data_IF_108905401161
#
_entry.id   IF_108905401161
#
_cell.length_a   1.000
_cell.length_b   1.000
_cell.length_c   1.000
_cell.angle_alpha   90.00
_cell.angle_beta   90.00
_cell.angle_gamma   90.00
#
_symmetry.space_group_name_H-M   'P 1'
#
loop_
_entity.id
_entity.type
_entity.pdbx_description
1 polymer ?
#
# COMPACT_ATOMS: atom_id res chain seq x y z
N UNK A 1 -7.58 -10.73 -14.71
CA UNK A 1 -8.18 -9.96 -14.44
C UNK A 1 -8.93 -9.70 -13.23
N UNK A 2 -9.40 -10.57 -12.46
CA UNK A 2 -10.06 -10.35 -11.13
C UNK A 2 -9.54 -10.06 -10.04
N UNK A 3 -8.06 -10.61 -9.89
CA UNK A 3 -6.99 -9.77 -9.37
C UNK A 3 -6.65 -8.38 -8.97
N UNK A 4 -6.42 -8.24 -10.47
CA UNK A 4 -6.28 -6.46 -10.64
C UNK A 4 -7.56 -5.75 -10.38
N UNK A 5 -8.61 -5.77 -10.47
CA UNK A 5 -10.56 -5.46 -10.37
C UNK A 5 -10.43 -5.27 -8.94
N UNK A 6 -10.26 -6.25 -8.42
CA UNK A 6 -10.36 -6.45 -6.43
C UNK A 6 -8.74 -5.82 -6.13
N UNK A 7 -7.83 -5.44 -6.32
CA UNK A 7 -6.45 -4.54 -5.97
C UNK A 7 -6.77 -3.64 -5.39
N UNK A 8 -7.27 -2.78 -6.70
CA UNK A 8 -7.50 -1.36 -6.91
C UNK A 8 -8.95 -1.04 -6.54
N UNK A 9 -10.05 -1.78 -5.54
CA UNK A 9 -11.32 -1.42 -5.59
C UNK A 9 -11.76 0.01 -5.31
N UNK A 10 -13.08 -0.34 -5.12
CA UNK A 10 -13.58 1.44 -5.14
C UNK A 10 -13.33 1.18 -3.00
N UNK A 11 -13.59 0.00 -2.69
CA UNK A 11 -13.75 0.87 -1.10
C UNK A 11 -12.24 1.28 -0.84
N UNK A 12 -11.01 1.27 -1.44
CA UNK A 12 -9.86 2.27 -1.22
C UNK A 12 -10.54 3.96 -1.24
N UNK A 13 -10.76 4.08 -2.36
CA UNK A 13 -11.26 5.46 -2.95
C UNK A 13 -12.54 5.95 -2.03
N UNK A 14 -13.23 5.05 -1.55
CA UNK A 14 -14.41 5.62 -1.14
C UNK A 14 -13.80 5.63 0.26
N UNK A 15 -12.77 5.08 1.05
CA UNK A 15 -12.25 5.19 2.42
C UNK A 15 -11.70 6.65 2.49
N UNK A 16 -10.48 6.44 1.40
CA UNK A 16 -10.11 8.38 1.39
C UNK A 16 -10.71 9.23 1.24
N UNK A 17 -11.86 9.08 0.26
CA UNK A 17 -12.66 10.40 0.40
C UNK A 17 -13.76 10.88 1.42
N UNK A 18 -13.95 9.66 2.62
CA UNK A 18 -14.43 9.96 3.87
C UNK A 18 -13.48 10.42 4.76
N UNK A 19 -12.56 10.16 4.75
CA UNK A 19 -11.10 10.78 5.68
C UNK A 19 -10.68 11.77 5.31
N UNK A 20 -10.46 12.82 4.02
CA UNK A 20 -10.02 13.24 3.83
C UNK A 20 -9.83 14.53 5.01
N UNK A 21 -10.18 14.26 5.94
CA UNK A 21 -10.16 15.50 7.01
C UNK A 21 -9.91 14.36 8.70
N UNK A 22 -9.53 13.40 8.65
CA UNK A 22 -9.50 12.71 9.80
C UNK A 22 -7.90 12.73 10.15
N UNK A 23 -7.82 13.44 10.78
CA UNK A 23 -6.02 13.37 10.98
C UNK A 23 -5.43 12.79 11.76
N UNK A 24 -4.54 12.45 11.95
CA UNK A 24 -3.45 11.03 12.27
C UNK A 24 -2.22 11.21 12.22
N UNK A 25 -1.16 10.79 13.24
CA UNK A 25 0.23 11.24 13.41
C UNK A 25 0.75 10.10 11.97
N UNK A 26 1.57 10.70 11.28
CA UNK A 26 2.59 9.75 10.22
C UNK A 26 3.43 9.67 11.03
N UNK A 27 4.15 8.36 10.46
CA UNK A 27 5.16 7.55 11.05
C UNK A 27 6.54 7.56 10.57
N UNK A 28 7.55 7.32 10.98
CA UNK A 28 8.77 7.14 10.43
C UNK A 28 10.09 6.49 11.53
N UNK A 29 10.42 5.51 11.32
CA UNK A 29 10.81 4.77 12.20
C UNK A 29 9.71 3.82 13.14
N UNK A 30 8.57 3.99 13.13
CA UNK A 30 7.59 3.37 14.44
C UNK A 30 7.46 4.81 14.75
N UNK A 31 8.28 5.97 14.92
CA UNK A 31 8.28 6.76 15.95
C UNK A 31 7.39 8.66 14.94
N UNK A 32 6.47 8.96 15.99
CA UNK A 32 5.83 10.09 15.62
C UNK A 32 5.94 11.44 14.55
N UNK A 33 5.89 11.66 13.82
CA UNK A 33 6.77 12.53 12.95
C UNK A 33 5.99 13.76 12.64
N UNK A 34 4.97 14.07 11.63
CA UNK A 34 4.27 14.98 10.89
C UNK A 34 2.84 14.29 11.02
N UNK A 35 2.30 15.71 11.33
CA UNK A 35 0.42 15.14 11.15
C UNK A 35 0.14 15.00 9.76
N UNK A 36 -0.58 13.97 9.23
CA UNK A 36 -1.31 13.68 7.97
C UNK A 36 -2.88 13.54 8.29
N UNK A 37 -3.11 13.41 6.72
CA UNK A 37 -4.52 12.71 6.85
C UNK A 37 -4.83 11.46 6.58
N UNK A 38 -5.84 10.51 7.28
CA UNK A 38 -5.95 8.77 6.92
C UNK A 38 -6.36 8.46 5.61
N UNK A 39 -6.48 9.75 4.65
CA UNK A 39 -6.75 9.55 3.15
C UNK A 39 -4.77 9.64 2.55
N UNK A 40 -4.52 10.40 3.00
CA UNK A 40 -3.30 10.25 2.47
C UNK A 40 -2.20 9.14 2.96
N UNK A 41 -2.32 9.10 3.94
CA UNK A 41 -2.14 7.47 4.35
C UNK A 41 -2.48 5.98 3.46
N UNK A 42 -3.66 5.99 3.00
CA UNK A 42 -4.67 4.79 2.41
C UNK A 42 -4.09 4.90 0.52
N UNK A 43 -4.12 7.08 0.29
CA UNK A 43 -3.94 6.71 -1.00
C UNK A 43 -2.42 6.15 -0.98
N UNK A 44 -1.50 6.18 -0.56
CA UNK A 44 -0.44 5.67 -0.24
C UNK A 44 -0.34 3.81 -0.99
N UNK A 45 -1.09 3.28 -0.59
CA UNK A 45 -1.94 1.68 -0.60
C UNK A 45 -1.91 1.32 -2.03
N UNK A 46 -3.09 2.71 -2.01
CA UNK A 46 -4.07 3.41 -3.74
C UNK A 46 -2.54 2.96 -4.99
N UNK A 47 -1.91 3.70 -4.91
CA UNK A 47 -0.90 3.52 -6.00
C UNK A 47 0.17 2.84 -5.72
N UNK A 48 0.71 1.34 -4.95
CA UNK A 48 1.01 0.73 -4.73
C UNK A 48 0.36 -0.38 -5.71
N UNK A 49 -1.11 -0.37 -5.12
CA UNK A 49 -1.95 -1.59 -5.92
C UNK A 49 -2.03 -1.43 -7.85
N UNK A 50 -2.33 0.35 -7.50
CA UNK A 50 -2.23 0.54 -8.63
C UNK A 50 -0.79 0.22 -10.14
N UNK A 51 0.09 0.46 -9.32
CA UNK A 51 1.66 -0.35 -10.03
C UNK A 51 1.02 -1.60 -10.43
N UNK A 52 0.68 -2.33 -9.05
CA UNK A 52 0.74 -3.84 -9.45
C UNK A 52 -0.43 -4.09 -10.19
N UNK A 53 -1.39 -3.37 -10.42
CA UNK A 53 -2.41 -3.52 -11.45
C UNK A 53 -1.84 -3.51 -12.75
N UNK A 54 -1.12 -2.59 -13.07
CA UNK A 54 -0.06 -2.35 -13.96
C UNK A 54 1.16 -3.66 -14.48
N UNK A 55 1.78 -3.60 -13.90
CA UNK A 55 2.37 -5.33 -13.84
C UNK A 55 1.54 -6.08 -14.68
N UNK A 56 0.38 -6.47 -13.50
CA UNK A 56 -0.27 -7.87 -14.45
C UNK A 56 -0.80 -7.53 -15.77
N UNK A 57 -0.59 -6.22 -16.37
CA UNK A 57 -1.29 -5.85 -17.52
C UNK A 57 -0.22 -5.90 -18.31
N UNK A 58 1.22 -5.44 -17.78
CA UNK A 58 2.32 -5.38 -18.93
C UNK A 58 2.77 -7.05 -19.32
N UNK A 59 2.29 -8.14 -18.12
CA UNK A 59 2.39 -9.45 -18.15
C UNK A 59 1.69 -9.96 -19.12
N UNK A 60 0.40 -9.77 -19.43
CA UNK A 60 -0.70 -9.94 -20.14
C UNK A 60 -0.19 -9.79 -21.66
N UNK A 61 0.27 -8.30 -22.27
CA UNK A 61 0.62 -8.13 -23.15
C UNK A 61 1.78 -8.88 -23.68
N UNK A 62 2.95 -9.56 -22.85
CA UNK A 62 3.83 -10.27 -23.35
C UNK A 62 3.60 -11.80 -23.43
N UNK A 63 2.59 -12.45 -22.47
CA UNK A 63 2.06 -13.76 -22.27
C UNK A 63 0.76 -14.27 -23.41
N UNK A 64 0.44 -13.44 -23.85
CA UNK A 64 -0.82 -13.54 -24.63
C UNK A 64 -0.50 -13.97 -26.56
N UNK A 65 0.49 -15.06 -26.70
CA UNK A 65 0.85 -15.33 -27.54
C UNK A 65 0.66 -17.17 -27.73
N UNK A 66 0.22 -17.82 -28.39
CA UNK A 66 -0.63 -19.08 -28.54
C UNK A 66 0.51 -19.98 -28.81
N UNK A 67 0.95 -21.16 -28.23
CA UNK A 67 1.98 -21.75 -28.09
C UNK A 67 1.69 -23.22 -29.31
N UNK A 68 0.01 -22.98 -29.52
CA UNK A 68 -0.29 -24.14 -30.01
C UNK A 68 0.04 -24.61 -31.36
N UNK A 69 0.63 -25.92 -31.86
CA UNK A 69 1.23 -26.34 -33.24
C UNK A 69 2.79 -26.04 -33.28
N UNK A 70 3.25 -25.74 -32.15
CA UNK A 70 4.83 -25.78 -32.13
C UNK A 70 5.26 -27.49 -32.07
N UNK A 71 4.61 -28.50 -31.62
CA UNK A 71 4.38 -29.74 -31.59
C UNK A 71 5.55 -30.40 -30.51
N UNK A 72 6.69 -31.11 -30.70
CA UNK A 72 7.37 -31.62 -29.51
C UNK A 72 8.54 -30.49 -29.57
N UNK A 73 8.97 -29.58 -30.86
CA UNK A 73 9.88 -28.55 -30.60
C UNK A 73 10.16 -28.43 -31.76
N UNK A 74 9.91 -28.40 -32.88
CA UNK A 74 9.99 -28.55 -34.72
C UNK A 74 8.97 -28.42 -35.12
N UNK A 75 7.59 -28.09 -34.62
CA UNK A 75 6.31 -28.23 -35.33
C UNK A 75 5.56 -28.95 -35.89
N UNK A 76 4.92 -28.75 -37.15
CA UNK A 76 4.57 -30.50 -37.98
C UNK A 76 4.54 -30.13 -39.12
N UNK A 77 5.02 -31.26 -40.24
CA UNK A 77 4.44 -31.28 -41.38
C UNK A 77 3.17 -31.12 -41.81
N UNK A 78 2.30 -31.34 -41.13
CA UNK A 78 0.62 -31.33 -41.50
C UNK A 78 0.26 -29.33 -41.72
N UNK A 79 -0.41 -29.24 -42.29
CA UNK A 79 -0.88 -28.04 -43.00
C UNK A 79 -1.97 -26.97 -41.93
N UNK A 80 -1.11 -26.78 -40.48
CA UNK A 80 -2.11 -26.20 -39.50
C UNK A 80 -2.48 -24.30 -40.09
N UNK A 81 -2.95 -24.04 -39.69
CA UNK A 81 -3.23 -22.90 -39.72
C UNK A 81 -3.03 -22.72 -38.30
N UNK A 82 -1.81 -21.79 -37.87
CA UNK A 82 -1.62 -21.83 -36.27
C UNK A 82 -2.09 -20.02 -36.04
N UNK A 83 -2.03 -18.90 -37.24
CA UNK A 83 -2.96 -18.11 -36.74
C UNK A 83 -4.56 -17.98 -36.68
N UNK A 84 -5.27 -18.94 -37.12
CA UNK A 84 -6.67 -19.07 -37.10
C UNK A 84 -6.56 -19.71 -35.87
N UNK A 85 -5.84 -20.55 -35.42
CA UNK A 85 -5.76 -21.13 -33.89
C UNK A 85 -5.54 -20.09 -32.96
N UNK A 86 -5.01 -19.20 -33.22
CA UNK A 86 -4.62 -17.93 -32.51
C UNK A 86 -5.55 -17.23 -32.15
N UNK A 87 -6.61 -16.75 -33.14
CA UNK A 87 -7.79 -15.85 -33.10
C UNK A 87 -8.85 -16.50 -32.89
N UNK A 88 -8.90 -17.74 -32.80
CA UNK A 88 -9.98 -18.03 -32.38
C UNK A 88 -9.97 -18.47 -30.61
N UNK A 89 -8.65 -18.50 -30.55
CA UNK A 89 -8.35 -18.36 -28.75
C UNK A 89 -8.39 -16.75 -27.71
N UNK A 90 -8.18 -16.05 -28.80
CA UNK A 90 -8.26 -14.72 -28.87
C UNK A 90 -6.96 -14.33 -27.89
N UNK A 91 -5.56 -14.85 -28.64
CA UNK A 91 -4.79 -14.65 -28.59
C UNK A 91 -3.87 -13.67 -29.74
N UNK A 92 -3.21 -13.13 -29.70
CA UNK A 92 -2.72 -11.92 -30.50
C UNK A 92 -1.59 -12.34 -31.46
N UNK A 93 -1.55 -13.76 -31.34
CA UNK A 93 -1.08 -14.40 -32.58
C UNK A 93 0.08 -15.82 -32.08
N UNK A 94 0.59 -16.46 -32.86
CA UNK A 94 0.95 -17.55 -32.47
C UNK A 94 2.81 -17.20 -31.90
N UNK A 95 3.37 -17.94 -31.25
CA UNK A 95 5.02 -17.94 -30.76
C UNK A 95 5.51 -18.34 -32.08
N UNK A 96 6.22 -17.51 -32.51
CA UNK A 96 7.33 -17.17 -33.63
C UNK A 96 8.31 -18.44 -33.51
N UNK A 97 8.48 -18.98 -32.77
CA UNK A 97 9.85 -20.25 -32.69
C UNK A 97 8.52 -21.33 -31.64
N UNK A 98 9.26 -22.80 -32.32
CA UNK A 98 8.52 -23.40 -32.09
C UNK A 98 8.96 -24.46 -30.96
N UNK A 99 10.28 -24.02 -30.88
CA UNK A 99 10.93 -24.37 -29.85
C UNK A 99 11.25 -23.42 -28.41
N UNK A 100 11.01 -22.45 -28.51
CA UNK A 100 10.87 -21.54 -27.26
C UNK A 100 9.14 -21.72 -27.31
N UNK A 101 8.34 -21.89 -27.92
CA UNK A 101 6.92 -21.93 -27.94
C UNK A 101 6.54 -23.25 -26.77
N UNK A 102 7.14 -23.92 -26.97
CA UNK A 102 7.04 -25.28 -25.95
C UNK A 102 8.32 -25.21 -24.46
N UNK A 103 9.08 -24.43 -24.29
CA UNK A 103 10.09 -24.30 -23.68
C UNK A 103 9.64 -23.16 -22.52
N UNK A 104 9.07 -21.61 -22.89
CA UNK A 104 9.09 -20.46 -22.39
C UNK A 104 7.96 -20.81 -20.82
N UNK A 105 8.31 -19.84 -19.98
CA UNK A 105 7.92 -20.07 -18.59
C UNK A 105 8.09 -18.75 -18.16
N UNK A 106 8.83 -17.69 -18.77
CA UNK A 106 8.49 -16.68 -18.50
C UNK A 106 7.86 -15.60 -17.99
N UNK A 107 6.59 -16.05 -18.67
CA UNK A 107 5.19 -15.38 -18.36
C UNK A 107 4.38 -15.87 -16.77
N UNK A 108 5.06 -17.37 -16.33
CA UNK A 108 4.73 -17.90 -15.27
C UNK A 108 5.33 -17.19 -13.87
N UNK A 109 7.32 -17.07 -14.33
CA UNK A 109 8.00 -16.64 -13.69
C UNK A 109 7.57 -14.41 -13.20
N UNK A 110 7.06 -14.00 -14.24
CA UNK A 110 6.61 -12.91 -14.08
C UNK A 110 4.91 -12.49 -13.36
N UNK A 111 4.47 -13.60 -13.74
CA UNK A 111 2.76 -13.64 -13.15
C UNK A 111 3.44 -14.08 -11.61
N UNK A 112 4.05 -14.86 -10.88
CA UNK A 112 4.37 -14.94 -10.00
C UNK A 112 5.20 -13.79 -9.48
N UNK A 113 6.28 -13.10 -9.80
CA UNK A 113 7.16 -11.89 -9.30
C UNK A 113 6.16 -10.63 -9.15
N UNK A 114 4.72 -11.05 -9.94
CA UNK A 114 3.72 -9.65 -9.65
C UNK A 114 2.87 -10.33 -8.55
N UNK A 115 2.54 -11.59 -8.24
CA UNK A 115 2.00 -12.26 -6.98
C UNK A 115 2.81 -11.92 -5.88
N UNK A 116 3.77 -12.22 -5.88
CA UNK A 116 4.58 -11.64 -4.60
C UNK A 116 4.67 -10.14 -4.39
N UNK A 117 4.69 -9.32 -5.37
CA UNK A 117 5.15 -8.07 -5.31
C UNK A 117 3.78 -7.85 -4.66
N UNK A 118 2.30 -8.14 -5.18
CA UNK A 118 1.06 -7.92 -4.22
C UNK A 118 1.28 -8.35 -2.67
N UNK A 119 1.59 -9.41 -2.61
CA UNK A 119 1.92 -9.97 -1.26
C UNK A 119 2.44 -9.25 -0.26
N UNK A 120 3.96 -8.35 -1.00
CA UNK A 120 4.39 -7.97 -0.04
C UNK A 120 3.26 -6.38 0.07
N UNK A 121 2.86 -5.99 -0.57
CA UNK A 121 2.17 -4.65 -0.67
C UNK A 121 0.96 -5.25 0.61
N UNK A 122 0.39 -6.29 0.34
CA UNK A 122 -0.99 -6.25 1.61
C UNK A 122 -0.23 -6.90 2.71
N UNK A 123 0.92 -7.57 2.42
CA UNK A 123 1.37 -7.73 4.12
C UNK A 123 2.12 -6.36 4.88
N UNK A 124 2.50 -5.47 4.04
CA UNK A 124 3.09 -4.48 4.97
C UNK A 124 1.73 -3.47 4.98
N UNK A 125 0.67 -3.75 4.38
CA UNK A 125 -0.79 -3.10 5.12
C UNK A 125 -1.23 -3.76 6.09
N UNK A 126 -1.22 -5.01 5.96
CA UNK A 126 -1.47 -5.85 7.07
C UNK A 126 -0.84 -5.81 8.39
N UNK A 127 0.35 -5.58 8.29
CA UNK A 127 1.33 -5.00 9.84
C UNK A 127 0.51 -4.10 10.06
N UNK A 128 0.48 -2.96 9.52
CA UNK A 128 -0.31 -1.66 10.23
C UNK A 128 -1.59 -1.72 10.40
N UNK A 129 -2.41 -2.57 9.86
CA UNK A 129 -3.47 -2.94 10.48
C UNK A 129 -3.39 -3.74 12.11
N UNK A 130 -2.72 -4.62 11.81
CA UNK A 130 -2.07 -5.27 13.48
C UNK A 130 -1.77 -4.26 14.35
N UNK A 131 -1.32 -3.27 13.99
CA UNK A 131 -0.10 -2.00 14.54
C UNK A 131 -1.60 -1.47 15.47
N UNK A 132 -2.28 -0.72 13.87
CA UNK A 132 -3.35 0.25 14.41
C UNK A 132 -4.70 -0.75 15.30
N UNK A 133 -4.77 -1.58 15.35
CA UNK A 133 -6.07 -2.78 16.25
C UNK A 133 -5.60 -3.18 17.54
N UNK A 134 -3.89 -2.56 17.88
CA UNK A 134 -3.35 -3.11 18.68
C UNK A 134 -4.25 -2.07 20.46
N UNK A 135 -4.19 -2.48 21.36
CA UNK A 135 -4.55 -2.18 22.62
C UNK A 135 -3.94 -0.39 22.73
N UNK A 136 -2.81 -0.48 22.35
CA UNK A 136 -1.78 0.41 22.54
C UNK A 136 -2.11 1.50 21.75
N UNK A 137 -2.26 1.54 20.57
CA UNK A 137 -2.86 2.14 19.40
C UNK A 137 -4.45 2.61 18.85
N UNK A 138 -5.19 1.08 19.15
CA UNK A 138 -6.47 1.74 18.62
C UNK A 138 -6.96 2.59 17.81
N UNK A 139 -6.43 2.56 16.74
CA UNK A 139 -6.57 3.49 15.41
C UNK A 139 -7.93 2.69 14.71
N UNK A 140 -7.95 1.47 14.62
CA UNK A 140 -8.97 1.16 14.07
C UNK A 140 -9.79 -0.50 15.17
N UNK A 141 -10.78 -0.90 14.48
CA UNK A 141 -11.51 -1.73 15.27
C UNK A 141 -12.03 -2.99 13.65
N UNK A 142 -11.35 -4.01 13.92
CA UNK A 142 -11.98 -4.70 12.79
C UNK A 142 -13.11 -5.25 13.10
N UNK A 143 -14.01 -5.61 11.98
CA UNK A 143 -15.51 -6.15 12.03
C UNK A 143 -15.36 -7.66 12.65
N UNK A 144 -16.67 -8.24 13.68
CA UNK A 144 -16.70 -9.47 13.81
C UNK A 144 -16.47 -10.75 12.74
N UNK A 145 -17.15 -10.38 11.58
CA UNK A 145 -16.85 -11.29 10.81
C UNK A 145 -15.55 -11.47 10.18
N UNK A 146 -14.20 -10.67 10.11
CA UNK A 146 -13.04 -10.55 10.42
C UNK A 146 -12.08 -10.86 11.10
N UNK A 147 -12.46 -11.16 12.38
CA UNK A 147 -11.90 -10.67 13.76
C UNK A 147 -12.00 -12.32 14.48
N UNK A 148 -10.83 -12.68 15.18
CA UNK A 148 -11.89 -13.92 16.49
C UNK A 148 -11.75 -13.55 17.66
N UNK A 149 -12.21 -13.84 18.38
CA UNK A 149 -12.47 -13.75 19.88
C UNK A 149 -11.71 -14.80 20.48
N UNK A 150 -11.10 -14.95 21.95
CA UNK A 150 -10.30 -15.91 22.90
C UNK A 150 -11.23 -16.63 22.95
N UNK A 151 -11.11 -17.98 23.54
CA UNK A 151 -11.69 -18.96 24.26
C UNK A 151 -11.81 -18.94 25.77
N UNK A 152 -10.84 -18.18 26.07
CA UNK A 152 -10.77 -17.75 27.70
C UNK A 152 -10.60 -16.79 28.02
N UNK A 153 -10.35 -15.31 26.65
CA UNK A 153 -10.19 -13.76 27.19
C UNK A 153 -11.63 -13.14 26.76
N UNK A 154 -12.54 -12.94 27.39
CA UNK A 154 -13.94 -12.58 26.33
C UNK A 154 -13.44 -11.15 26.14
N UNK A 155 -12.68 -10.40 26.66
CA UNK A 155 -12.70 -9.18 25.49
C UNK A 155 -11.22 -9.17 24.85
N UNK A 156 -10.93 -10.15 24.30
CA UNK A 156 -9.60 -10.59 23.14
C UNK A 156 -10.26 -10.63 21.97
N UNK A 157 -9.62 -9.65 21.47
CA UNK A 157 -10.28 -9.69 19.52
C UNK A 157 -9.14 -9.59 18.57
N UNK A 158 -8.90 -11.02 17.65
CA UNK A 158 -7.18 -10.77 17.61
C UNK A 158 -7.37 -10.20 15.73
N UNK A 159 -6.70 -9.73 15.07
CA UNK A 159 -6.74 -9.48 13.75
C UNK A 159 -6.14 -10.39 12.80
N UNK A 160 -6.84 -11.46 12.85
CA UNK A 160 -6.52 -12.57 12.65
C UNK A 160 -6.51 -13.02 11.09
N UNK A 161 -7.48 -11.95 9.85
CA UNK A 161 -6.96 -12.01 8.53
C UNK A 161 -5.87 -11.25 8.14
N UNK A 162 -5.56 -9.91 8.81
CA UNK A 162 -4.17 -9.25 8.81
C UNK A 162 -3.34 -10.29 9.27
N UNK A 163 -3.06 -11.18 10.13
CA UNK A 163 -2.24 -12.24 10.49
C UNK A 163 -1.72 -12.92 9.25
N UNK A 164 -2.93 -13.54 8.70
CA UNK A 164 -2.67 -14.82 8.04
C UNK A 164 -2.58 -13.92 6.46
N UNK A 165 -3.26 -12.79 6.33
CA UNK A 165 -2.60 -12.20 5.19
C UNK A 165 -0.85 -12.23 4.94
N UNK A 166 -0.38 -12.00 5.92
CA UNK A 166 1.06 -11.46 6.16
C UNK A 166 1.52 -12.52 6.34
N UNK A 167 1.46 -13.50 6.61
CA UNK A 167 1.85 -15.42 7.22
C UNK A 167 2.17 -15.44 5.34
N UNK A 168 0.60 -15.85 4.93
CA UNK A 168 0.82 -16.52 3.35
C UNK A 168 1.81 -15.91 2.28
N UNK A 169 2.33 -14.76 2.39
CA UNK A 169 3.10 -14.09 1.68
C UNK A 169 4.34 -14.52 1.60
N UNK A 170 4.87 -15.47 2.51
CA UNK A 170 6.15 -16.55 2.18
C UNK A 170 5.71 -17.65 1.69
N UNK A 171 4.56 -18.13 1.61
CA UNK A 171 3.83 -19.31 0.74
C UNK A 171 3.75 -18.64 -1.11
N UNK A 172 3.55 -17.66 -1.49
CA UNK A 172 4.10 -17.45 -2.90
C UNK A 172 5.17 -16.97 -2.86
N UNK A 173 6.04 -16.00 -2.40
CA UNK A 173 7.63 -16.12 -2.59
C UNK A 173 8.15 -17.66 -2.87
N UNK A 174 7.37 -18.73 -1.91
CA UNK A 174 8.20 -19.91 -1.81
C UNK A 174 8.29 -20.35 -3.25
N UNK A 175 6.64 -20.21 -4.18
CA UNK A 175 6.25 -20.21 -5.57
C UNK A 175 7.26 -19.97 -6.38
N UNK A 176 7.68 -18.52 -6.14
CA UNK A 176 8.49 -18.14 -7.18
C UNK A 176 9.79 -18.03 -7.46
N UNK A 177 10.26 -18.59 -6.02
CA UNK A 177 11.82 -19.39 -5.64
C UNK A 177 11.80 -20.57 -6.26
N UNK A 178 10.60 -21.26 -6.26
CA UNK A 178 10.99 -22.94 -6.43
C UNK A 178 10.66 -22.78 -8.31
N UNK A 179 9.63 -22.00 -8.76
CA UNK A 179 9.82 -22.01 -10.05
C UNK A 179 10.93 -21.50 -10.75
N UNK A 180 11.65 -20.39 -10.63
CA UNK A 180 12.80 -19.83 -10.63
C UNK A 180 14.19 -20.64 -10.47
N UNK A 181 14.34 -21.64 -9.60
CA UNK A 181 15.22 -22.83 -9.37
C UNK A 181 14.85 -23.81 -9.91
N UNK A 182 13.86 -24.00 -10.31
CA UNK A 182 13.34 -25.41 -11.59
C UNK A 182 13.63 -24.93 -13.28
N UNK A 183 13.16 -23.68 -13.12
CA UNK A 183 13.76 -23.59 -14.68
C UNK A 183 15.89 -22.85 -14.86
N UNK A 184 16.16 -22.49 -14.16
CA UNK A 184 17.39 -22.62 -14.24
C UNK A 184 18.65 -23.65 -14.68
N UNK A 185 19.35 -23.91 -15.72
CA UNK A 185 20.30 -24.32 -16.09
C UNK A 185 19.12 -25.96 -16.97
N UNK A 186 17.78 -26.03 -16.90
CA UNK A 186 17.31 -27.04 -18.08
C UNK A 186 17.77 -26.46 -19.66
N UNK A 187 18.26 -27.22 -20.41
CA UNK A 187 17.96 -26.76 -21.62
C UNK A 187 16.92 -26.99 -22.27
N UNK A 188 16.91 -26.65 -23.67
CA UNK A 188 15.88 -25.94 -24.71
C UNK A 188 15.02 -26.85 -24.47
N UNK A 189 13.30 -26.68 -25.55
CA UNK A 189 12.71 -27.44 -25.47
C UNK A 189 12.13 -27.97 -24.00
N UNK A 190 11.32 -29.26 -24.49
CA UNK A 190 10.34 -29.70 -23.05
C UNK A 190 11.61 -30.91 -22.21
N UNK A 191 11.50 -30.51 -20.83
CA UNK A 191 12.14 -31.09 -19.65
C UNK A 191 10.65 -31.42 -18.86
N UNK A 192 11.12 -32.70 -17.78
CA UNK A 192 9.73 -33.42 -17.12
C UNK A 192 9.52 -32.50 -16.03
N UNK A 193 10.65 -31.37 -15.58
CA UNK A 193 11.03 -30.46 -14.40
C UNK A 193 10.25 -29.58 -14.66
N UNK A 194 9.47 -29.17 -15.65
CA UNK A 194 8.96 -27.73 -16.40
C UNK A 194 7.35 -28.62 -15.85
N UNK A 195 7.07 -29.95 -15.32
CA UNK A 195 5.97 -30.31 -14.56
C UNK A 195 5.45 -29.62 -13.21
N UNK A 196 6.24 -29.15 -12.63
CA UNK A 196 6.02 -28.20 -11.29
C UNK A 196 5.88 -26.61 -11.32
N UNK A 197 5.54 -26.64 -12.86
CA UNK A 197 5.26 -25.18 -12.62
C UNK A 197 3.76 -24.86 -12.33
N UNK A 198 2.80 -25.45 -12.68
CA UNK A 198 1.74 -25.78 -12.34
C UNK A 198 1.03 -25.82 -11.01
N UNK A 199 1.27 -26.47 -10.53
CA UNK A 199 0.76 -26.59 -8.49
C UNK A 199 1.38 -25.51 -7.92
N UNK A 200 3.00 -25.10 -8.62
CA UNK A 200 3.14 -23.60 -7.62
C UNK A 200 2.25 -22.32 -8.37
N UNK A 201 1.92 -22.19 -9.63
CA UNK A 201 1.71 -21.19 -10.09
C UNK A 201 -0.28 -21.14 -9.82
N UNK A 202 -0.56 -22.20 -9.86
CA UNK A 202 -1.99 -22.28 -9.43
C UNK A 202 -2.12 -22.12 -7.68
N UNK A 203 -1.27 -22.75 -7.04
CA UNK A 203 -1.51 -22.59 -5.81
C UNK A 203 -1.46 -20.80 -5.22
N UNK A 204 -0.60 -20.21 -5.87
CA UNK A 204 -0.07 -19.26 -5.82
C UNK A 204 -1.14 -18.03 -6.44
N UNK A 205 -1.60 -18.34 -7.33
CA UNK A 205 -3.18 -17.52 -7.44
C UNK A 205 -4.12 -17.47 -6.71
N UNK A 206 -4.26 -18.83 -6.21
CA UNK A 206 -5.58 -19.17 -5.65
C UNK A 206 -5.54 -18.27 -4.14
N UNK A 207 -3.92 -18.08 -3.84
CA UNK A 207 -3.76 -17.64 -2.41
C UNK A 207 -3.82 -15.97 -2.55
N UNK A 208 -3.37 -15.67 -3.43
CA UNK A 208 -3.21 -14.53 -3.76
C UNK A 208 -4.77 -13.74 -4.40
N UNK A 209 -5.61 -14.29 -4.85
CA UNK A 209 -7.15 -13.81 -5.09
C UNK A 209 -8.00 -14.40 -3.63
N UNK A 210 -7.39 -15.32 -3.08
CA UNK A 210 -8.39 -15.33 -1.40
C UNK A 210 -7.67 -14.60 -0.54
N UNK A 211 -6.45 -13.95 -0.50
CA UNK A 211 -5.77 -12.75 0.37
C UNK A 211 -6.73 -11.66 -0.29
N UNK A 212 -6.66 -11.09 -0.86
CA UNK A 212 -7.04 -9.71 -1.80
C UNK A 212 -8.64 -9.88 -1.48
N UNK A 213 -9.11 -11.03 -1.82
CA UNK A 213 -10.68 -10.71 -1.53
C UNK A 213 -10.84 -10.68 -0.01
N UNK A 214 -10.57 -11.27 0.99
CA UNK A 214 -10.65 -10.99 2.54
C UNK A 214 -10.08 -10.10 2.91
N UNK A 215 -9.12 -9.60 2.32
CA UNK A 215 -8.33 -8.32 2.97
C UNK A 215 -9.58 -6.81 2.68
N UNK A 216 -9.95 -7.05 1.23
CA UNK A 216 -10.85 -5.96 1.06
C UNK A 216 -12.16 -5.82 1.55
N UNK A 217 -12.54 -7.38 2.08
CA UNK A 217 -13.94 -7.34 2.68
C UNK A 217 -13.64 -6.44 4.38
N UNK A 218 -12.56 -7.41 4.51
CA UNK A 218 -12.10 -6.57 6.09
C UNK A 218 -11.70 -5.12 6.33
N UNK A 219 -11.21 -4.71 5.16
CA UNK A 219 -10.78 -2.98 5.13
C UNK A 219 -12.53 -2.52 4.30
N UNK A 220 -13.22 -2.94 4.40
CA UNK A 220 -14.73 -2.20 4.03
C UNK A 220 -15.64 -2.30 4.90
N UNK A 221 -15.45 -3.62 6.51
CA UNK A 221 -16.35 -3.37 7.54
C UNK A 221 -15.24 -2.53 8.25
N UNK A 222 -13.94 -2.34 8.36
CA UNK A 222 -13.03 -1.76 9.29
C UNK A 222 -13.29 -0.37 9.82
N UNK A 223 -13.40 0.05 11.09
CA UNK A 223 -14.43 0.82 11.87
C UNK A 223 -12.89 1.81 12.56
N UNK A 224 -12.93 3.24 11.61
CA UNK A 224 -11.69 4.50 12.33
C UNK A 224 -11.95 5.22 13.28
N UNK A 225 -11.30 5.00 14.32
CA UNK A 225 -11.47 5.36 16.08
C UNK A 225 -10.57 6.81 15.45
N UNK A 226 -11.30 7.96 14.70
CA UNK A 226 -10.96 9.15 14.32
C UNK A 226 -10.43 9.76 15.30
N UNK A 227 -11.10 9.51 16.78
CA UNK A 227 -10.89 10.93 17.98
C UNK A 227 -9.65 10.06 18.52
N UNK A 228 -9.16 9.12 18.53
CA UNK A 228 -8.05 8.48 19.11
C UNK A 228 -6.77 8.81 17.93
N UNK A 229 -7.18 8.48 16.63
CA UNK A 229 -6.19 9.11 15.85
C UNK A 229 -5.84 10.87 16.03
N UNK A 230 -7.02 11.65 16.14
CA UNK A 230 -6.29 12.88 16.25
C UNK A 230 -5.97 13.28 17.67
N UNK A 231 -6.51 12.48 18.55
CA UNK A 231 -5.32 12.44 20.09
C UNK A 231 -4.20 12.32 20.09
N UNK A 232 -3.70 11.13 19.27
CA UNK A 232 -2.29 10.60 19.20
C UNK A 232 -1.50 11.33 18.27
N UNK A 233 -2.14 12.22 17.08
CA UNK A 233 -1.37 13.46 16.36
C UNK A 233 -1.03 14.35 17.35
N UNK A 234 -2.22 15.00 18.49
CA UNK A 234 -1.70 15.59 19.23
C UNK A 234 -0.60 15.65 20.39
N UNK A 235 -0.32 14.72 20.55
CA UNK A 235 1.05 14.22 21.58
C UNK A 235 1.98 13.78 20.67
N UNK A 236 2.98 14.04 20.92
CA UNK A 236 4.38 13.87 20.37
C UNK A 236 4.70 14.37 19.62
N UNK A 237 4.68 15.75 19.66
CA UNK A 237 5.46 17.08 18.94
C UNK A 237 5.28 17.32 17.58
N UNK A 238 4.27 16.84 16.93
CA UNK A 238 4.25 16.39 15.41
C UNK A 238 4.36 17.86 14.59
N UNK A 239 3.68 18.76 15.35
CA UNK A 239 3.51 20.21 14.53
C UNK A 239 4.93 20.98 14.99
N UNK A 240 5.94 20.50 15.67
CA UNK A 240 7.38 20.61 15.97
C UNK A 240 7.81 21.53 14.67
N UNK A 241 7.71 20.91 13.84
CA UNK A 241 8.55 21.22 12.49
C UNK A 241 7.47 22.16 11.93
N UNK A 242 6.04 22.51 12.27
CA UNK A 242 5.30 23.91 11.55
C UNK A 242 5.72 24.97 12.97
N UNK A 243 6.42 24.84 14.00
CA UNK A 243 6.52 26.11 14.63
C UNK A 243 7.75 26.37 14.25
N UNK A 244 8.67 25.71 13.74
CA UNK A 244 10.30 25.82 13.02
C UNK A 244 9.61 26.84 11.64
N UNK A 245 9.05 26.43 10.98
CA UNK A 245 8.77 26.74 9.58
C UNK A 245 8.00 28.30 10.43
N UNK A 246 7.26 28.03 11.18
CA UNK A 246 6.43 30.04 11.55
C UNK A 246 7.85 30.93 11.57
N UNK A 247 8.91 30.51 12.43
CA UNK A 247 9.86 31.42 12.95
C UNK A 247 10.55 31.39 11.39
N UNK A 248 10.57 30.55 10.74
CA UNK A 248 11.35 31.07 9.32
C UNK A 248 10.69 32.16 8.88
N UNK A 249 9.16 32.04 8.63
CA UNK A 249 8.47 33.04 7.79
C UNK A 249 8.49 34.46 8.90
N UNK A 250 9.11 34.07 9.92
CA UNK A 250 9.35 35.17 10.61
C UNK A 250 10.74 36.35 10.54
N UNK A 251 11.46 35.48 9.88
CA UNK A 251 12.96 36.08 9.41
C UNK A 251 13.80 35.63 9.83
N UNK A 252 13.56 34.16 10.80
CA UNK A 252 14.64 33.46 11.52
C UNK A 252 15.47 32.83 11.02
N UNK A 253 16.82 32.19 10.75
CA UNK A 253 17.28 31.33 9.68
C UNK A 253 16.69 30.21 10.57
N UNK A 254 16.73 29.02 9.41
CA UNK A 254 16.21 27.86 9.39
C UNK A 254 16.76 26.55 10.61
N UNK A 255 18.32 27.46 10.76
CA UNK A 255 19.21 26.56 11.77
C UNK A 255 18.80 27.11 13.41
N UNK A 256 18.66 28.12 13.00
CA UNK A 256 18.21 28.81 14.58
C UNK A 256 16.93 28.47 15.46
N UNK A 257 15.78 28.58 14.23
CA UNK A 257 14.54 28.02 13.92
C UNK A 257 14.84 26.94 14.96
N UNK A 258 15.27 25.69 14.03
CA UNK A 258 15.33 24.70 14.71
C UNK A 258 15.88 24.34 16.09
N UNK A 259 17.40 24.79 16.49
CA UNK A 259 17.25 25.42 17.84
C UNK A 259 16.57 25.78 18.75
N UNK A 260 15.53 27.00 18.63
CA UNK A 260 14.72 27.32 19.16
C UNK A 260 13.82 26.15 19.38
N UNK A 261 13.16 25.69 18.17
CA UNK A 261 11.70 24.82 18.58
C UNK A 261 12.57 23.11 19.71
N UNK A 262 13.90 22.89 19.38
CA UNK A 262 14.61 21.94 20.42
C UNK A 262 14.46 22.23 21.61
N UNK A 263 14.29 23.65 22.10
CA UNK A 263 14.52 24.48 23.16
C UNK A 263 13.22 24.10 24.22
N UNK A 264 12.03 24.47 23.10
CA UNK A 264 10.87 24.35 23.50
C UNK A 264 10.06 22.68 23.51
N UNK A 265 10.14 21.95 22.88
CA UNK A 265 10.19 20.24 22.81
C UNK A 265 11.06 20.36 24.30
N UNK A 266 11.92 20.42 24.75
CA UNK A 266 12.94 20.09 25.94
C UNK A 266 11.86 20.68 27.12
N UNK A 267 11.70 21.74 27.09
CA UNK A 267 10.54 22.42 28.10
C UNK A 267 9.16 21.40 28.41
N UNK A 268 8.68 21.59 27.01
CA UNK A 268 7.61 20.83 26.91
C UNK A 268 7.34 19.29 27.74
N UNK A 269 8.41 18.83 27.19
CA UNK A 269 8.79 17.13 28.01
C UNK A 269 9.43 17.37 29.94
N UNK A 270 9.49 18.68 30.00
CA UNK A 270 10.05 18.66 31.51
C UNK A 270 8.83 18.72 32.02
N UNK A 271 7.93 19.69 31.71
CA UNK A 271 6.25 19.85 31.92
C UNK A 271 5.13 19.16 31.68
N UNK A 272 5.43 18.21 30.68
CA UNK A 272 4.67 17.09 30.13
C UNK A 272 3.36 17.62 29.43
N UNK A 273 3.61 18.57 28.84
CA UNK A 273 2.86 19.22 28.49
C UNK A 273 2.70 19.20 26.65
N UNK A 274 1.96 19.37 25.73
CA UNK A 274 2.28 19.67 23.83
C UNK A 274 2.35 21.08 23.96
N UNK A 275 3.05 21.00 22.48
CA UNK A 275 3.37 22.80 22.71
C UNK A 275 2.27 23.51 22.54
N UNK A 276 1.61 23.14 22.04
CA UNK A 276 -0.34 24.19 22.22
C UNK A 276 -0.79 24.50 23.60
N UNK A 277 -0.20 24.30 24.67
CA UNK A 277 -0.76 24.21 26.03
C UNK A 277 0.19 25.32 26.57
N UNK A 278 1.26 25.72 25.94
CA UNK A 278 2.47 26.80 26.03
C UNK A 278 1.65 28.09 26.15
N UNK A 279 1.99 29.01 27.38
CA UNK A 279 1.39 30.43 27.41
C UNK A 279 2.47 31.00 25.94
N UNK A 280 1.89 32.10 25.70
CA UNK A 280 2.60 33.19 24.72
C UNK A 280 4.02 33.51 25.55
N UNK A 281 3.58 34.16 26.44
CA UNK A 281 5.15 34.21 27.84
C UNK A 281 5.68 33.38 27.92
N UNK A 282 5.41 31.91 27.98
CA UNK A 282 6.60 31.12 27.86
C UNK A 282 7.79 30.99 26.47
N UNK A 283 6.44 31.03 25.55
CA UNK A 283 6.85 31.03 24.01
C UNK A 283 7.65 31.95 23.70
N UNK A 284 7.62 33.17 24.50
CA UNK A 284 8.30 34.74 24.34
C UNK A 284 9.69 34.46 24.90
N UNK A 285 9.24 33.70 26.04
CA UNK A 285 10.99 33.57 26.73
C UNK A 285 11.55 32.66 26.35
N UNK A 286 11.63 32.06 25.66
CA UNK A 286 12.75 31.54 24.24
C UNK A 286 13.19 32.07 23.02
N UNK A 287 11.85 32.81 22.42
CA UNK A 287 12.07 33.59 21.33
C UNK A 287 11.25 34.98 21.37
N UNK A 288 11.29 35.91 21.45
CA UNK A 288 10.47 36.89 21.30
C UNK A 288 9.82 37.20 19.93
N UNK A 289 10.38 36.45 19.03
CA UNK A 289 9.86 36.41 17.62
C UNK A 289 8.05 35.92 17.39
N UNK A 290 8.12 35.00 18.69
CA UNK A 290 6.32 34.44 18.45
C UNK A 290 5.59 34.95 18.91
N UNK A 291 4.61 35.24 18.64
CA UNK A 291 3.21 36.28 18.45
C UNK A 291 1.49 35.09 18.52
N UNK A 292 0.78 36.06 19.02
CA UNK A 292 -0.68 34.71 19.38
C UNK A 292 -0.82 34.44 18.02
N UNK A 293 -0.57 34.52 16.82
CA UNK A 293 -0.14 33.90 15.78
C UNK A 293 -0.07 32.04 15.49
N UNK A 294 0.84 32.11 16.22
CA UNK A 294 1.40 30.56 16.79
C UNK A 294 0.42 29.62 16.86
N UNK A 295 -0.28 29.41 17.50
CA UNK A 295 -1.43 28.68 17.91
C UNK A 295 -2.40 28.45 16.39
N UNK A 296 -2.67 29.70 15.87
CA UNK A 296 -3.24 28.84 14.70
C UNK A 296 -2.02 28.14 13.37
N UNK A 297 -0.76 28.68 13.74
CA UNK A 297 0.30 28.03 12.31
C UNK A 297 0.52 26.69 13.13
N UNK A 298 0.40 26.00 14.24
CA UNK A 298 0.95 25.11 14.62
C UNK A 298 -0.61 24.01 15.04
N UNK A 299 -1.66 24.62 14.63
CA UNK A 299 -3.02 23.82 14.99
C UNK A 299 -2.92 22.72 13.87
N UNK A 300 -3.62 21.82 14.51
CA UNK A 300 -3.24 20.60 13.33
C UNK A 300 -3.75 20.67 12.06
N UNK A 301 -4.82 21.07 12.18
CA UNK A 301 -5.73 21.36 11.19
C UNK A 301 -4.65 22.25 10.21
N UNK A 302 -3.95 23.09 10.14
CA UNK A 302 -3.03 24.59 9.88
C UNK A 302 -2.36 23.42 9.41
N UNK A 303 -1.48 22.88 9.61
CA UNK A 303 -0.08 22.01 9.59
C UNK A 303 -0.42 20.75 8.68
N UNK A 304 -2.05 20.17 8.45
CA UNK A 304 -2.55 19.46 7.55
C UNK A 304 -2.01 20.64 6.25
N UNK A 305 -3.21 21.42 6.15
CA UNK A 305 -3.86 22.11 5.32
C UNK A 305 -2.56 23.09 4.57
N UNK A 306 -1.62 23.45 5.00
CA UNK A 306 -0.94 24.28 4.50
C UNK A 306 0.60 23.06 3.47
N UNK A 307 0.06 22.00 3.44
CA UNK A 307 0.97 21.46 2.16
C UNK A 307 0.57 21.23 1.01
N UNK A 308 0.68 22.03 0.34
CA UNK A 308 -0.24 21.94 -0.36
C UNK A 308 0.46 21.50 -1.94
N UNK A 309 1.77 20.88 -1.89
CA UNK A 309 2.34 19.99 -2.92
C UNK A 309 1.74 18.91 -3.88
N UNK A 310 2.07 18.90 -4.72
CA UNK A 310 1.36 17.72 -5.29
C UNK A 310 1.41 16.50 -4.32
N UNK A 311 0.70 15.33 -4.34
CA UNK A 311 0.95 14.32 -3.56
C UNK A 311 0.97 14.51 -1.45
N UNK A 312 0.85 15.79 -1.17
CA UNK A 312 0.45 16.09 0.11
C UNK A 312 -0.70 15.99 0.88
N UNK A 313 -0.68 15.95 2.29
CA UNK A 313 -2.12 15.82 2.88
C UNK A 313 -2.97 16.88 3.05
N UNK A 314 -2.84 18.16 2.66
CA UNK A 314 -3.34 19.00 2.49
C UNK A 314 -5.00 18.88 1.97
N UNK A 315 -6.17 19.22 2.63
CA UNK A 315 -7.30 18.75 1.75
C UNK A 315 -7.28 18.81 0.13
N UNK A 316 -6.87 20.37 -0.29
CA UNK A 316 -7.06 20.61 -2.09
C UNK A 316 -6.55 19.51 -2.70
N UNK A 317 -4.88 19.36 -1.98
CA UNK A 317 -3.91 18.66 -2.65
C UNK A 317 -4.43 16.76 -2.69
N UNK A 318 -5.09 16.58 -1.73
CA UNK A 318 -5.45 15.34 -1.28
C UNK A 318 -7.38 14.96 -2.85
N UNK A 319 -8.04 16.16 -2.71
CA UNK A 319 -8.87 16.55 -3.37
C UNK A 319 -8.36 16.19 -4.89
N UNK A 320 -7.63 16.67 -5.60
CA UNK A 320 -6.75 16.53 -6.79
C UNK A 320 -6.37 15.32 -6.92
N UNK A 321 -5.85 14.55 -5.96
CA UNK A 321 -5.11 13.36 -6.32
C UNK A 321 -6.43 11.90 -6.65
N UNK A 322 -7.35 12.24 -5.81
CA UNK A 322 -8.95 11.16 -5.27
C UNK A 322 -9.33 11.59 -6.58
N UNK A 323 -9.67 12.44 -7.00
CA UNK A 323 -10.17 12.61 -8.46
C UNK A 323 -9.65 11.94 -10.21
N UNK A 324 -8.07 12.04 -9.77
CA UNK A 324 -7.50 11.63 -10.67
C UNK A 324 -7.35 9.95 -10.65
N UNK A 325 -7.44 9.50 -9.45
CA UNK A 325 -7.56 8.28 -8.94
C UNK A 325 -8.85 7.41 -9.56
N UNK A 326 -9.51 8.06 -9.34
CA UNK A 326 -11.00 7.82 -9.88
C UNK A 326 -10.87 7.69 -11.50
N UNK A 327 -10.71 8.99 -11.88
CA UNK A 327 -10.81 8.87 -13.45
C UNK A 327 -9.97 7.86 -14.30
N UNK A 328 -8.52 6.93 -13.43
CA UNK A 328 -8.00 5.67 -13.23
C UNK A 328 -9.08 4.72 -13.80
N UNK A 329 -9.79 4.51 -12.21
CA UNK A 329 -10.43 3.64 -12.11
C UNK A 329 -11.65 3.53 -13.18
N UNK A 330 -12.12 4.27 -13.67
CA UNK A 330 -13.11 4.21 -14.77
C UNK A 330 -12.70 3.97 -15.96
N UNK A 331 -11.45 3.56 -15.76
CA UNK A 331 -10.68 3.21 -17.43
C UNK A 331 -11.42 1.42 -17.97
N UNK A 332 -11.86 1.24 -18.48
CA UNK A 332 -11.93 0.07 -18.72
C UNK A 332 -10.76 -0.68 -19.54
N UNK A 333 -9.99 -1.08 -18.53
CA UNK A 333 -9.15 -2.18 -18.99
C UNK A 333 -9.27 -3.17 -19.46
N UNK A 334 -8.89 -3.33 -20.79
CA UNK A 334 -8.90 -4.66 -21.46
C UNK A 334 -8.60 -5.57 -21.71
#
# INVERSE_FOLDING_TARGET
YEIASCLVGSEMCIRDRENTETIMPGFTHLQKAQPITLAHHMGAYFEMFKRDRLRLHDIYERMNYCPLGSGALAGTTYPLDREYTAELLGFYGPTLNSMDGVSDRDYLIEFLSACATIMMHLSRFSEEVIIWNSNEYQFVEIDDAYSTGSSIMPQKKNPDIAELVRGKTGRVYGALMSLLTTMKGIPLAYNKDMQEDKELSFDAMDTVKGCVALFNGMLATMRFNKDRMRQSANHGFTNATDAADYLVNHGVPFRDAHGIVGRIVLYCLDKKIPIDDMSLEELKAISPVFEEDIYDAISMETCVNKRLTVGAPGKEAMEKVIEKEREYLSKEWM
#
